data_IF_651486069426
#
_entry.id   IF_651486069426
#
_cell.length_a   1.000
_cell.length_b   1.000
_cell.length_c   1.000
_cell.angle_alpha   90.00
_cell.angle_beta   90.00
_cell.angle_gamma   90.00
#
_symmetry.space_group_name_H-M   'P 1'
#
loop_
_entity.id
_entity.type
_entity.pdbx_description
1 polymer ?
#
# COMPACT_ATOMS: atom_id res chain seq x y z
N UNK A 1 32.66 -8.35 14.68
CA UNK A 1 32.90 -7.09 14.58
C UNK A 1 31.79 -6.31 14.06
N UNK A 2 30.79 -6.92 14.41
CA UNK A 2 29.55 -5.91 14.52
C UNK A 2 28.83 -4.72 16.13
N UNK A 3 29.67 -5.10 16.44
CA UNK A 3 29.64 -3.85 18.17
C UNK A 3 29.33 -2.38 17.98
N UNK A 4 30.45 -2.06 17.48
CA UNK A 4 30.40 -0.19 17.66
C UNK A 4 28.98 0.12 16.54
N UNK A 5 29.31 -0.47 15.26
CA UNK A 5 27.64 -0.22 14.11
C UNK A 5 26.55 -0.24 14.95
N UNK A 6 26.30 -0.94 15.92
CA UNK A 6 25.17 -0.91 16.19
C UNK A 6 24.60 0.18 17.52
N UNK A 7 26.11 0.33 18.03
CA UNK A 7 26.36 2.00 18.57
C UNK A 7 25.61 3.33 18.01
N UNK A 8 26.05 3.08 17.17
CA UNK A 8 25.69 4.54 15.83
C UNK A 8 24.59 4.61 15.07
N UNK A 9 24.02 2.98 15.10
CA UNK A 9 22.55 3.00 14.70
C UNK A 9 21.71 3.07 15.72
N UNK A 10 21.86 2.74 17.14
CA UNK A 10 20.79 3.24 18.19
C UNK A 10 21.48 4.65 18.26
N UNK A 11 22.06 5.68 18.13
CA UNK A 11 22.34 7.06 18.29
C UNK A 11 21.50 7.64 17.13
N UNK A 12 21.72 7.28 16.20
CA UNK A 12 20.89 7.65 15.06
C UNK A 12 18.87 7.27 15.00
N UNK A 13 18.51 6.39 15.28
CA UNK A 13 17.62 6.02 15.97
C UNK A 13 17.09 6.90 16.97
N UNK A 14 17.59 7.27 18.20
CA UNK A 14 17.29 8.42 19.07
C UNK A 14 17.33 9.79 18.76
N UNK A 15 18.55 10.24 17.91
CA UNK A 15 18.02 11.44 17.16
C UNK A 15 16.94 11.58 16.12
N UNK A 16 16.35 10.26 15.14
CA UNK A 16 15.18 10.29 14.37
C UNK A 16 14.20 10.55 15.33
N UNK A 17 14.05 9.61 16.66
CA UNK A 17 12.94 9.62 17.89
C UNK A 17 12.36 10.96 18.17
N UNK A 18 13.16 12.07 17.92
CA UNK A 18 13.64 13.40 19.01
C UNK A 18 12.03 14.07 18.64
N UNK A 19 11.70 14.60 18.94
CA UNK A 19 9.96 14.69 18.42
C UNK A 19 10.53 15.95 17.50
N UNK A 20 11.10 16.87 18.05
CA UNK A 20 11.35 18.29 17.39
C UNK A 20 12.24 18.27 16.16
N UNK A 21 13.29 17.23 16.38
CA UNK A 21 14.02 16.88 15.03
C UNK A 21 13.06 16.05 13.74
N UNK A 22 12.18 15.57 13.87
CA UNK A 22 11.30 15.00 13.17
C UNK A 22 9.90 15.82 12.66
N UNK A 23 9.53 16.73 13.73
CA UNK A 23 9.01 18.23 12.91
C UNK A 23 9.30 19.19 12.38
N UNK A 24 11.38 19.29 12.09
CA UNK A 24 11.73 19.92 11.67
C UNK A 24 11.64 19.44 10.53
N UNK A 25 12.42 18.00 10.52
CA UNK A 25 12.65 17.27 8.81
C UNK A 25 11.21 17.21 8.16
N UNK A 26 10.40 17.03 8.67
CA UNK A 26 8.84 17.10 8.52
C UNK A 26 8.33 18.52 7.60
N UNK A 27 8.69 19.02 8.36
CA UNK A 27 8.61 20.46 8.19
C UNK A 27 9.65 20.90 6.90
N UNK A 28 10.49 20.82 6.95
CA UNK A 28 11.46 21.09 5.50
C UNK A 28 11.18 19.87 4.14
N UNK A 29 10.98 18.73 4.65
CA UNK A 29 10.43 18.38 3.25
C UNK A 29 8.86 18.74 2.56
N UNK A 30 7.65 18.82 3.79
CA UNK A 30 6.75 19.51 3.06
C UNK A 30 6.67 20.84 2.69
N UNK A 31 7.30 21.59 3.12
CA UNK A 31 8.16 23.00 2.56
C UNK A 31 9.07 22.89 1.60
N UNK A 32 9.71 22.02 1.38
CA UNK A 32 10.24 21.52 -0.11
C UNK A 32 9.18 21.07 -1.25
N UNK A 33 8.12 20.32 -0.62
CA UNK A 33 6.90 19.84 -1.72
C UNK A 33 6.52 20.39 -2.05
N UNK A 34 5.71 21.91 -0.94
CA UNK A 34 5.06 22.54 -1.31
C UNK A 34 5.70 23.75 -2.29
N UNK A 35 7.33 24.07 -2.61
CA UNK A 35 7.81 24.57 -3.46
C UNK A 35 8.16 24.33 -4.92
N UNK A 36 7.97 22.78 -5.33
CA UNK A 36 7.98 22.36 -6.49
C UNK A 36 6.43 22.81 -6.76
N UNK A 37 5.67 22.75 -6.15
CA UNK A 37 4.41 23.28 -6.63
C UNK A 37 4.11 24.65 -7.23
N UNK A 38 4.80 25.14 -6.12
CA UNK A 38 4.80 26.85 -6.41
C UNK A 38 5.89 27.49 -7.67
N UNK A 39 6.88 26.56 -7.92
CA UNK A 39 7.72 26.89 -9.07
C UNK A 39 6.88 26.88 -10.34
N UNK A 40 5.15 26.27 -10.41
CA UNK A 40 4.77 26.48 -12.05
C UNK A 40 3.84 27.74 -11.56
N UNK A 41 4.08 28.62 -10.65
CA UNK A 41 3.75 30.17 -10.44
C UNK A 41 5.69 30.83 -10.62
N UNK A 42 5.52 31.71 -11.25
CA UNK A 42 6.89 32.81 -11.58
C UNK A 42 6.75 33.49 -10.21
N UNK A 43 8.33 33.31 -9.93
CA UNK A 43 8.36 34.64 -8.81
C UNK A 43 8.15 34.10 -6.92
N UNK A 44 9.35 32.73 -6.93
CA UNK A 44 9.55 33.02 -5.50
C UNK A 44 11.37 32.91 -5.16
N UNK A 45 12.22 33.90 -5.46
CA UNK A 45 13.80 33.98 -5.33
C UNK A 45 14.10 33.12 -3.98
N UNK A 46 13.80 33.81 -2.83
CA UNK A 46 14.71 33.86 -1.68
C UNK A 46 14.49 32.79 -0.74
N UNK A 47 13.51 32.15 -0.83
CA UNK A 47 12.72 30.90 0.14
C UNK A 47 13.68 29.77 -0.74
N UNK A 48 13.78 29.59 -1.99
CA UNK A 48 14.04 28.74 -2.86
C UNK A 48 15.87 28.77 -2.59
N UNK A 49 16.57 29.22 -2.32
CA UNK A 49 17.78 28.95 -1.68
C UNK A 49 18.06 28.28 -0.54
N UNK A 50 17.68 28.60 0.39
CA UNK A 50 17.55 28.15 1.78
C UNK A 50 16.56 26.82 2.07
N UNK A 51 15.98 26.90 1.14
CA UNK A 51 15.49 25.63 1.30
C UNK A 51 15.46 24.45 0.50
N UNK A 52 16.49 24.72 -0.36
CA UNK A 52 17.24 24.12 -1.01
C UNK A 52 18.76 23.43 -0.34
N UNK A 53 19.12 24.23 0.66
CA UNK A 53 20.04 23.99 1.44
C UNK A 53 19.38 22.70 2.20
N UNK A 54 18.16 23.23 3.15
CA UNK A 54 17.91 22.14 4.43
C UNK A 54 17.10 21.32 3.26
N UNK A 55 16.80 20.83 2.25
CA UNK A 55 16.54 19.50 1.75
C UNK A 55 17.88 18.87 1.08
N UNK A 56 19.18 19.90 0.93
CA UNK A 56 20.30 18.59 0.90
C UNK A 56 20.39 18.31 1.72
N UNK A 57 20.63 19.59 3.15
CA UNK A 57 21.13 18.17 4.29
C UNK A 57 20.17 16.90 5.17
N UNK A 58 18.82 17.50 4.83
CA UNK A 58 18.36 16.06 4.87
C UNK A 58 18.09 14.73 3.95
N UNK A 59 18.84 15.38 2.80
CA UNK A 59 19.42 14.00 1.59
C UNK A 59 20.36 13.19 2.10
N UNK A 60 21.49 14.32 3.04
CA UNK A 60 22.36 13.82 3.63
C UNK A 60 21.90 12.89 5.30
N UNK A 61 21.87 13.48 5.45
CA UNK A 61 21.03 12.55 6.78
C UNK A 61 20.57 11.16 6.27
N UNK A 62 19.41 10.90 5.56
CA UNK A 62 19.32 9.81 5.27
C UNK A 62 20.01 8.85 4.44
N UNK A 63 20.78 9.48 3.64
CA UNK A 63 22.17 8.72 2.82
C UNK A 63 22.80 8.29 4.06
N UNK A 64 23.48 9.18 5.19
CA UNK A 64 24.21 8.60 6.28
C UNK A 64 23.67 7.31 6.93
N UNK A 65 22.26 7.56 7.04
CA UNK A 65 20.96 6.82 7.91
C UNK A 65 21.19 5.50 7.27
N UNK A 66 21.25 5.24 6.13
CA UNK A 66 20.87 4.38 4.84
C UNK A 66 22.25 3.45 5.10
N UNK A 67 23.15 4.43 5.16
CA UNK A 67 24.57 3.78 4.43
C UNK A 67 24.90 2.83 6.55
N UNK A 68 24.65 3.42 7.53
CA UNK A 68 24.77 2.78 8.95
C UNK A 68 24.00 1.43 8.66
N UNK A 69 22.83 1.77 8.65
CA UNK A 69 21.79 0.69 8.75
C UNK A 69 22.52 -0.54 7.72
N UNK A 70 22.72 -0.20 6.55
CA UNK A 70 23.47 -1.39 5.76
C UNK A 70 25.09 -1.61 6.43
N UNK A 71 25.48 -1.14 6.77
CA UNK A 71 26.80 -1.67 7.52
C UNK A 71 26.34 -2.35 8.99
N UNK A 72 25.55 -2.07 9.40
CA UNK A 72 25.52 -3.00 10.88
C UNK A 72 24.36 -4.12 10.45
N UNK A 73 24.38 -4.86 9.01
CA UNK A 73 24.03 -6.12 8.73
C UNK A 73 25.08 -7.15 8.30
N UNK A 74 24.97 -8.05 9.11
CA UNK A 74 26.01 -9.09 8.77
C UNK A 74 26.65 -9.59 7.20
N UNK A 75 25.32 -9.45 6.44
CA UNK A 75 25.34 -9.40 4.77
C UNK A 75 24.23 -8.78 4.18
N UNK A 76 24.81 -8.03 2.98
CA UNK A 76 24.31 -7.22 2.16
C UNK A 76 23.04 -7.44 1.64
N UNK A 77 23.07 -8.71 1.54
CA UNK A 77 21.69 -9.43 0.88
C UNK A 77 20.77 -9.52 1.70
N UNK A 78 20.81 -9.41 3.24
CA UNK A 78 19.84 -9.08 4.42
C UNK A 78 18.94 -8.07 4.24
N UNK A 79 19.83 -6.57 4.29
CA UNK A 79 19.72 -5.42 3.87
C UNK A 79 17.77 -5.62 2.66
N UNK A 80 18.05 -5.86 1.24
CA UNK A 80 17.63 -5.99 0.42
C UNK A 80 16.14 -7.21 0.55
N UNK A 81 16.41 -8.07 1.60
CA UNK A 81 15.32 -8.60 1.99
C UNK A 81 13.89 -8.00 2.92
N UNK A 82 14.59 -6.80 3.19
CA UNK A 82 13.33 -6.29 3.89
C UNK A 82 12.45 -5.31 3.16
N UNK A 83 11.44 -4.92 2.88
CA UNK A 83 11.12 -4.42 1.72
C UNK A 83 11.23 -2.60 2.47
N UNK A 84 11.12 -2.43 3.82
CA UNK A 84 10.82 -1.13 3.85
C UNK A 84 12.61 -0.44 3.98
N UNK A 85 13.81 -1.26 4.20
CA UNK A 85 14.82 -1.08 3.53
C UNK A 85 15.37 -0.82 2.43
N UNK A 86 14.39 -1.41 1.29
CA UNK A 86 14.53 -1.72 -0.47
C UNK A 86 14.16 -0.09 -0.95
N UNK A 87 12.81 0.34 -0.22
CA UNK A 87 12.18 1.56 0.16
C UNK A 87 13.10 2.65 0.51
N UNK A 88 13.34 2.82 1.19
CA UNK A 88 14.10 3.73 1.77
C UNK A 88 15.46 4.17 1.00
N UNK A 89 16.11 2.96 0.54
CA UNK A 89 17.16 2.91 -0.20
C UNK A 89 17.20 3.53 -1.71
N UNK A 90 15.81 2.70 -2.00
CA UNK A 90 15.42 3.51 -3.49
C UNK A 90 15.17 5.06 -3.19
N UNK A 91 14.27 5.67 -2.50
CA UNK A 91 14.18 6.92 -2.53
C UNK A 91 15.30 7.79 -1.99
N UNK A 92 16.56 7.44 -1.60
CA UNK A 92 17.80 8.14 -1.30
C UNK A 92 18.62 7.73 -2.86
N UNK A 93 18.42 6.49 -3.10
CA UNK A 93 19.32 6.24 -4.44
C UNK A 93 18.57 7.46 -5.58
N UNK A 94 17.05 7.73 -5.59
CA UNK A 94 16.44 8.86 -6.56
C UNK A 94 16.65 10.06 -6.37
N UNK A 95 16.99 10.50 -5.20
CA UNK A 95 17.40 11.32 -4.69
C UNK A 95 18.71 12.49 -5.38
N UNK A 96 19.70 11.15 -5.45
CA UNK A 96 21.05 11.75 -5.29
C UNK A 96 21.33 11.52 -6.76
N UNK A 97 20.85 11.38 -7.88
CA UNK A 97 20.77 11.66 -9.36
C UNK A 97 20.87 13.22 -9.75
N UNK A 98 21.85 13.19 -10.36
CA UNK A 98 22.34 14.54 -10.61
C UNK A 98 21.63 14.77 -12.03
N UNK A 99 21.10 16.26 -11.96
CA UNK A 99 19.97 16.78 -12.75
C UNK A 99 20.77 17.39 -14.18
N UNK A 100 22.43 17.62 -14.13
CA UNK A 100 22.64 18.33 -15.31
C UNK A 100 23.06 17.48 -16.74
N UNK A 101 22.14 16.40 -17.02
CA UNK A 101 22.26 15.92 -18.46
C UNK A 101 21.45 16.61 -19.11
N UNK A 102 21.54 17.01 -20.68
CA UNK A 102 20.85 17.16 -20.67
C UNK A 102 19.46 16.85 -21.45
N UNK A 103 19.54 15.30 -21.73
CA UNK A 103 18.60 14.42 -22.14
C UNK A 103 17.60 13.92 -20.57
N UNK A 104 18.30 13.71 -19.73
CA UNK A 104 17.52 13.34 -18.44
C UNK A 104 17.15 14.02 -17.44
N UNK A 105 17.28 15.52 -18.34
CA UNK A 105 16.45 16.99 -17.20
C UNK A 105 15.53 16.80 -17.12
N UNK A 106 14.09 16.39 -18.06
CA UNK A 106 13.02 15.94 -17.83
C UNK A 106 12.78 14.97 -16.53
N UNK A 107 13.02 13.47 -16.96
CA UNK A 107 13.16 12.48 -16.24
C UNK A 107 13.93 13.02 -14.30
N UNK A 108 14.98 13.71 -14.41
CA UNK A 108 15.07 14.22 -13.22
C UNK A 108 14.62 15.12 -12.58
N UNK A 109 13.57 15.93 -13.01
CA UNK A 109 12.78 17.11 -13.02
C UNK A 109 11.18 16.65 -12.11
N UNK A 110 10.62 15.04 -12.85
CA UNK A 110 10.11 14.30 -12.23
C UNK A 110 10.31 13.59 -10.75
N UNK A 111 12.14 12.82 -10.86
CA UNK A 111 11.83 12.21 -9.59
C UNK A 111 12.78 13.33 -8.53
N UNK A 112 12.04 14.55 -8.61
CA UNK A 112 12.34 15.33 -7.38
C UNK A 112 11.36 15.12 -6.61
N UNK A 113 9.75 15.04 -7.32
CA UNK A 113 8.44 14.89 -6.62
C UNK A 113 8.85 13.49 -5.72
N UNK A 114 9.54 12.34 -5.77
CA UNK A 114 9.52 11.11 -4.43
C UNK A 114 10.55 11.56 -3.24
N UNK A 115 11.06 12.85 -3.37
CA UNK A 115 11.29 13.41 -2.09
C UNK A 115 10.12 13.09 -1.33
N UNK A 116 8.95 13.93 -1.73
CA UNK A 116 8.08 13.79 -0.96
C UNK A 116 7.34 12.20 -0.20
N UNK A 117 8.43 11.12 -0.88
CA UNK A 117 8.08 10.31 -0.24
C UNK A 117 9.14 9.78 0.69
N UNK A 118 10.05 10.73 1.07
CA UNK A 118 10.90 10.48 2.42
C UNK A 118 9.66 10.93 3.66
N UNK A 119 8.83 11.37 3.56
CA UNK A 119 7.65 11.31 4.72
C UNK A 119 7.33 10.07 5.03
N UNK A 120 7.44 9.24 4.07
CA UNK A 120 6.78 7.87 4.02
C UNK A 120 8.04 6.85 5.28
N UNK A 121 9.23 7.21 4.68
CA UNK A 121 10.33 7.01 5.25
C UNK A 121 10.54 7.37 6.92
N UNK A 122 10.32 8.76 6.98
CA UNK A 122 10.10 9.58 8.25
C UNK A 122 9.37 9.55 9.32
N UNK A 123 8.30 9.03 8.66
CA UNK A 123 7.28 9.12 9.72
C UNK A 123 6.36 7.26 9.76
N UNK A 124 6.73 6.58 11.04
CA UNK A 124 6.37 5.35 11.22
C UNK A 124 4.65 5.81 11.37
N UNK A 125 4.36 5.78 11.55
CA UNK A 125 2.69 5.80 11.43
C UNK A 125 1.75 5.87 9.63
N UNK A 126 2.63 6.60 8.91
CA UNK A 126 2.96 6.53 7.89
C UNK A 126 2.79 5.31 6.79
N UNK A 127 4.40 4.28 7.68
CA UNK A 127 4.60 3.06 7.47
C UNK A 127 3.34 2.26 7.52
N UNK A 128 2.73 2.46 8.87
CA UNK A 128 1.60 1.42 9.21
C UNK A 128 0.18 1.31 8.36
N UNK A 129 0.42 2.50 8.01
CA UNK A 129 -0.93 3.10 6.90
C UNK A 129 -0.49 2.58 6.01
N UNK A 130 0.04 2.22 4.91
CA UNK A 130 0.78 2.25 3.59
C UNK A 130 0.76 0.22 3.76
N UNK A 131 1.36 -0.19 5.13
CA UNK A 131 1.47 -1.71 5.48
C UNK A 131 0.35 -1.90 5.54
N UNK A 132 -0.81 -1.53 6.35
CA UNK A 132 -2.76 -1.59 5.97
C UNK A 132 -3.17 -2.32 5.11
N UNK A 133 -2.75 -0.93 3.98
CA UNK A 133 -3.16 -1.01 2.66
C UNK A 133 -2.76 -2.12 2.01
N UNK A 134 -1.53 -2.69 2.19
CA UNK A 134 -0.96 -3.33 1.20
C UNK A 134 -1.05 -4.73 1.79
N UNK A 135 -1.48 -4.90 3.04
CA UNK A 135 -1.86 -6.26 3.57
C UNK A 135 -3.62 -6.19 3.23
N UNK A 136 -4.38 -5.65 2.91
CA UNK A 136 -5.62 -5.73 2.54
C UNK A 136 -5.72 -5.89 0.92
N UNK A 137 -4.63 -5.91 0.31
CA UNK A 137 -4.64 -6.05 -1.18
C UNK A 137 -5.04 -7.62 -1.28
N UNK A 138 -4.12 -8.54 -1.25
CA UNK A 138 -4.54 -10.10 -1.48
C UNK A 138 -5.53 -10.43 -0.96
N UNK A 139 -6.22 -10.05 -0.19
CA UNK A 139 -7.84 -10.50 0.18
C UNK A 139 -8.59 -10.08 -0.69
N UNK A 140 -8.71 -8.94 -1.70
CA UNK A 140 -9.10 -8.52 -3.17
C UNK A 140 -8.46 -9.30 -4.27
N UNK A 141 -7.65 -9.91 -4.28
CA UNK A 141 -7.21 -10.37 -5.47
C UNK A 141 -7.81 -10.95 -6.42
N UNK A 142 -8.33 -12.37 -5.98
CA UNK A 142 -9.15 -13.32 -6.51
C UNK A 142 -10.84 -12.02 -6.88
N UNK A 143 -11.59 -11.29 -6.49
CA UNK A 143 -12.40 -10.44 -6.95
C UNK A 143 -11.50 -9.43 -8.28
N UNK A 144 -10.29 -8.99 -7.81
CA UNK A 144 -10.06 -8.19 -8.74
C UNK A 144 -9.63 -8.61 -9.94
N UNK A 145 -9.49 -9.91 -10.21
CA UNK A 145 -9.61 -10.89 -11.25
C UNK A 145 -10.41 -11.36 -11.90
N UNK A 146 -11.74 -11.46 -11.14
CA UNK A 146 -12.89 -11.42 -11.76
C UNK A 146 -13.76 -10.50 -12.39
N UNK A 147 -13.44 -9.27 -11.64
CA UNK A 147 -13.69 -7.57 -12.05
C UNK A 147 -13.12 -7.42 -13.56
N UNK A 148 -11.29 -7.97 -13.35
CA UNK A 148 -11.05 -8.09 -14.84
C UNK A 148 -11.47 -8.69 -16.01
N UNK A 149 -11.92 -9.60 -15.43
CA UNK A 149 -12.08 -10.68 -16.94
C UNK A 149 -13.94 -10.07 -16.86
N UNK A 150 -14.71 -9.73 -16.43
CA UNK A 150 -15.77 -9.30 -17.04
C UNK A 150 -15.69 -7.64 -17.55
N UNK A 151 -15.11 -6.86 -17.48
CA UNK A 151 -14.57 -5.67 -17.92
C UNK A 151 -13.73 -6.06 -19.38
N UNK A 152 -13.09 -6.87 -19.67
CA UNK A 152 -12.28 -7.66 -20.72
C UNK A 152 -12.95 -7.90 -21.21
N UNK A 153 -14.58 -8.70 -20.86
CA UNK A 153 -15.71 -9.74 -21.68
C UNK A 153 -16.90 -8.13 -22.28
N UNK A 154 -16.62 -7.61 -21.41
CA UNK A 154 -18.01 -6.90 -21.48
C UNK A 154 -17.11 -5.47 -22.84
N UNK A 155 -15.57 -5.07 -22.37
CA UNK A 155 -15.14 -4.33 -23.31
C UNK A 155 -14.87 -5.02 -24.51
N UNK A 156 -14.56 -6.19 -25.04
CA UNK A 156 -14.76 -6.41 -26.26
C UNK A 156 -15.95 -6.54 -26.89
N UNK A 157 -17.15 -6.75 -26.30
CA UNK A 157 -18.57 -6.93 -26.70
C UNK A 157 -18.70 -5.56 -26.96
N UNK A 158 -18.38 -4.50 -26.54
CA UNK A 158 -18.83 -3.15 -26.23
C UNK A 158 -17.51 -3.00 -27.81
N UNK A 159 -16.78 -2.86 -27.82
CA UNK A 159 -15.61 -2.74 -28.38
C UNK A 159 -16.05 -2.93 -29.79
N UNK A 160 -16.85 -4.58 -30.25
CA UNK A 160 -17.23 -4.85 -31.08
C UNK A 160 -18.28 -4.25 -32.02
N UNK A 161 -19.96 -4.39 -30.92
CA UNK A 161 -21.25 -3.54 -31.20
C UNK A 161 -21.10 -2.02 -31.08
N UNK A 162 -20.19 -1.45 -30.66
CA UNK A 162 -19.97 0.21 -30.62
C UNK A 162 -19.26 1.02 -31.08
N UNK A 163 -18.28 0.59 -31.72
CA UNK A 163 -16.84 0.72 -32.76
C UNK A 163 -17.59 1.78 -33.42
N UNK A 164 -18.44 2.47 -34.00
CA UNK A 164 -18.96 3.52 -34.68
C UNK A 164 -19.64 4.32 -33.99
N UNK A 165 -20.07 4.21 -33.68
CA UNK A 165 -20.77 5.33 -32.16
C UNK A 165 -19.59 6.76 -31.78
N UNK A 166 -18.46 6.15 -31.29
CA UNK A 166 -17.47 7.08 -30.46
C UNK A 166 -16.32 6.00 -30.79
N UNK A 167 -15.14 6.02 -31.65
CA UNK A 167 -14.11 5.60 -31.79
C UNK A 167 -12.83 5.49 -30.58
N UNK A 168 -13.33 6.85 -29.73
CA UNK A 168 -12.81 7.49 -28.45
C UNK A 168 -12.91 6.73 -27.53
N UNK A 169 -14.40 6.18 -27.40
CA UNK A 169 -14.97 5.31 -26.54
C UNK A 169 -14.81 4.04 -26.61
N UNK A 170 -14.93 2.78 -27.90
CA UNK A 170 -15.33 1.94 -28.63
C UNK A 170 -13.86 1.75 -29.61
N UNK A 171 -13.05 2.25 -29.72
CA UNK A 171 -12.36 2.07 -30.94
C UNK A 171 -11.52 0.79 -30.32
N UNK A 172 -10.81 0.34 -29.70
CA UNK A 172 -10.18 -0.64 -29.26
C UNK A 172 -10.84 -1.41 -27.79
N UNK A 173 -10.60 -2.21 -27.79
CA UNK A 173 -10.68 -3.09 -26.25
C UNK A 173 -10.60 -2.52 -24.83
N UNK A 174 -8.44 -1.73 -25.22
CA UNK A 174 -8.62 -1.13 -23.97
C UNK A 174 -9.10 0.62 -23.65
N UNK A 175 -9.61 0.99 -24.88
CA UNK A 175 -10.42 2.03 -24.77
C UNK A 175 -11.54 1.59 -24.55
N UNK A 176 -12.37 0.93 -24.45
CA UNK A 176 -13.93 0.17 -24.01
C UNK A 176 -13.76 -0.42 -22.77
N UNK A 177 -12.63 -0.88 -22.13
CA UNK A 177 -12.37 -1.04 -20.70
C UNK A 177 -12.14 0.32 -20.18
N UNK A 178 -11.93 1.35 -20.09
CA UNK A 178 -11.61 2.61 -20.05
C UNK A 178 -13.29 3.18 -19.78
N UNK A 179 -13.80 3.03 -20.86
CA UNK A 179 -15.18 3.48 -21.29
C UNK A 179 -16.44 2.86 -19.76
N UNK A 180 -15.73 1.65 -19.96
CA UNK A 180 -16.18 0.74 -18.65
C UNK A 180 -16.19 1.23 -17.38
N UNK A 181 -14.69 1.52 -17.47
CA UNK A 181 -14.22 1.90 -16.19
C UNK A 181 -15.09 3.30 -15.01
N UNK A 182 -15.31 4.23 -16.46
CA UNK A 182 -15.83 5.60 -16.23
C UNK A 182 -17.24 5.27 -15.89
N UNK A 183 -18.19 4.32 -16.19
CA UNK A 183 -19.16 2.85 -16.37
C UNK A 183 -19.36 2.85 -15.04
N UNK A 184 -18.63 2.14 -14.30
CA UNK A 184 -18.86 1.01 -13.39
C UNK A 184 -18.35 2.24 -12.21
N UNK A 185 -17.76 3.47 -11.94
CA UNK A 185 -18.05 4.52 -11.36
C UNK A 185 -19.15 5.70 -11.15
N UNK A 186 -20.18 5.33 -12.20
CA UNK A 186 -20.93 6.28 -12.10
C UNK A 186 -20.98 7.44 -12.90
N UNK A 187 -19.91 7.66 -13.29
CA UNK A 187 -19.27 9.19 -13.37
C UNK A 187 -20.12 9.15 -15.27
N UNK A 188 -20.55 9.80 -15.62
CA UNK A 188 -21.31 10.67 -16.29
C UNK A 188 -22.51 9.64 -17.42
N UNK A 189 -22.24 7.93 -16.59
CA UNK A 189 -22.49 7.04 -17.73
C UNK A 189 -24.19 7.04 -18.76
N UNK A 190 -24.54 7.82 -18.28
CA UNK A 190 -25.91 7.91 -18.77
C UNK A 190 -25.97 8.92 -19.85
N UNK A 191 -24.99 10.26 -19.69
CA UNK A 191 -25.54 11.29 -20.94
C UNK A 191 -24.40 10.99 -21.81
N UNK A 192 -23.04 10.79 -21.40
CA UNK A 192 -21.77 10.50 -21.90
C UNK A 192 -21.52 9.33 -22.70
N UNK A 193 -22.36 8.39 -22.27
CA UNK A 193 -21.63 7.25 -22.80
C UNK A 193 -22.65 6.32 -23.36
N UNK A 194 -24.32 6.51 -22.54
CA UNK A 194 -25.50 5.53 -22.69
C UNK A 194 -26.57 6.52 -24.16
N UNK A 195 -26.37 7.45 -23.72
CA UNK A 195 -27.53 8.36 -24.73
C UNK A 195 -26.92 8.69 -26.24
N UNK A 196 -25.54 8.69 -26.24
CA UNK A 196 -24.96 8.69 -27.66
C UNK A 196 -25.11 7.28 -28.18
N UNK A 197 -25.26 6.33 -27.43
CA UNK A 197 -24.89 5.23 -27.78
C UNK A 197 -26.62 4.44 -28.07
N UNK A 198 -27.41 5.10 -27.50
CA UNK A 198 -28.60 4.94 -27.93
C UNK A 198 -29.14 5.78 -29.29
N UNK A 199 -28.42 6.87 -29.49
CA UNK A 199 -29.08 7.69 -30.34
C UNK A 199 -29.10 6.63 -31.90
N UNK A 200 -27.25 5.08 -31.80
CA UNK A 200 -27.63 4.20 -32.68
C UNK A 200 -27.78 3.14 -32.28
N UNK A 201 -27.96 3.10 -31.37
CA UNK A 201 -28.63 1.72 -30.83
C UNK A 201 -29.70 1.56 -29.33
N UNK A 202 -31.08 1.61 -29.84
CA UNK A 202 -32.25 1.45 -29.16
C UNK A 202 -32.08 1.16 -27.93
N UNK A 203 -31.32 -0.42 -27.72
CA UNK A 203 -31.70 -1.47 -26.80
C UNK A 203 -30.68 -1.38 -26.05
N UNK A 204 -29.39 -0.05 -26.21
CA UNK A 204 -28.14 -0.48 -25.60
C UNK A 204 -27.91 -0.59 -24.00
N UNK A 205 -29.05 0.55 -23.46
CA UNK A 205 -29.60 0.58 -22.14
C UNK A 205 -29.19 -0.82 -21.35
N UNK A 206 -29.73 -2.00 -22.37
CA UNK A 206 -29.54 -3.53 -21.82
C UNK A 206 -28.14 -3.36 -21.55
N UNK A 207 -27.13 -3.37 -22.15
CA UNK A 207 -25.97 -3.62 -22.21
C UNK A 207 -25.49 -3.31 -20.76
N UNK A 208 -25.49 -1.39 -20.64
CA UNK A 208 -25.12 -1.22 -19.76
C UNK A 208 -25.38 -1.24 -18.25
N UNK A 209 -26.97 -1.62 -18.36
CA UNK A 209 -27.97 -1.79 -17.00
C UNK A 209 -27.03 -3.42 -16.47
N UNK A 210 -26.89 -4.01 -17.46
CA UNK A 210 -26.60 -5.49 -17.09
C UNK A 210 -24.94 -5.90 -16.76
N UNK A 211 -24.65 -4.56 -17.05
CA UNK A 211 -22.60 -4.44 -17.15
C UNK A 211 -22.87 -3.62 -15.69
N UNK A 212 -23.35 -2.22 -14.85
CA UNK A 212 -24.05 -1.92 -13.89
C UNK A 212 -24.11 -2.71 -12.77
N UNK A 213 -25.13 -3.45 -13.25
CA UNK A 213 -25.84 -4.41 -12.22
C UNK A 213 -24.88 -5.46 -11.24
N UNK A 214 -24.42 -6.68 -12.54
CA UNK A 214 -23.08 -7.12 -11.98
C UNK A 214 -21.72 -6.75 -11.37
N UNK A 215 -21.32 -5.40 -12.02
CA UNK A 215 -20.06 -4.56 -11.28
C UNK A 215 -20.62 -4.18 -9.73
N UNK A 216 -22.18 -3.72 -9.70
CA UNK A 216 -22.30 -3.46 -8.30
C UNK A 216 -22.72 -4.34 -7.48
N UNK A 217 -23.41 -5.27 -7.95
CA UNK A 217 -23.36 -6.77 -7.06
C UNK A 217 -22.04 -6.96 -6.53
N UNK A 218 -21.29 -7.45 -7.59
CA UNK A 218 -19.41 -7.69 -7.25
C UNK A 218 -18.99 -7.32 -6.19
N UNK A 219 -18.73 -5.62 -6.49
CA UNK A 219 -18.69 -4.81 -5.59
C UNK A 219 -19.29 -4.66 -4.08
N UNK A 220 -20.28 -5.09 -4.10
CA UNK A 220 -21.49 -5.28 -2.90
C UNK A 220 -20.55 -6.49 -1.92
N UNK A 221 -20.86 -7.74 -2.91
CA UNK A 221 -20.77 -8.56 -2.23
C UNK A 221 -18.83 -8.77 -1.79
N UNK A 222 -18.10 -8.33 -2.40
CA UNK A 222 -17.00 -8.00 -1.93
C UNK A 222 -16.51 -6.88 -0.67
N UNK A 223 -17.43 -5.85 -0.60
CA UNK A 223 -17.33 -4.95 0.57
C UNK A 223 -18.17 -5.75 1.51
N UNK A 224 -19.21 -6.44 1.70
CA UNK A 224 -19.77 -7.59 2.55
C UNK A 224 -18.97 -8.61 2.94
N UNK A 225 -18.59 -8.82 2.71
CA UNK A 225 -16.82 -10.09 2.66
C UNK A 225 -15.89 -9.53 3.57
N UNK A 226 -15.64 -8.22 2.91
CA UNK A 226 -14.30 -7.76 3.88
C UNK A 226 -14.73 -7.05 5.40
N UNK A 227 -16.13 -6.90 5.44
CA UNK A 227 -16.32 -6.26 7.04
C UNK A 227 -17.07 -7.39 7.69
N UNK A 228 -17.45 -8.38 7.13
CA UNK A 228 -17.61 -9.80 7.41
C UNK A 228 -16.19 -10.31 8.15
N UNK A 229 -15.06 -10.16 7.28
CA UNK A 229 -13.73 -11.12 7.80
C UNK A 229 -13.53 -10.04 8.84
N UNK A 230 -13.46 -8.78 8.87
CA UNK A 230 -12.78 -7.92 9.86
C UNK A 230 -13.71 -8.19 11.09
N UNK A 231 -15.01 -8.11 11.66
CA UNK A 231 -15.92 -8.53 12.41
C UNK A 231 -15.98 -9.74 13.13
N UNK A 232 -15.42 -10.72 12.16
CA UNK A 232 -15.43 -12.05 12.99
C UNK A 232 -13.79 -12.09 13.42
N UNK A 233 -13.24 -11.25 13.03
CA UNK A 233 -11.35 -11.49 13.81
C UNK A 233 -11.76 -10.83 14.79
N UNK A 234 -12.48 -9.64 14.69
CA UNK A 234 -12.28 -8.48 15.87
C UNK A 234 -13.48 -9.17 17.15
N UNK A 235 -14.68 -9.79 16.75
CA UNK A 235 -15.28 -10.70 17.71
C UNK A 235 -14.22 -11.78 18.07
N UNK A 236 -13.43 -12.95 17.18
CA UNK A 236 -12.93 -13.58 17.97
C UNK A 236 -11.89 -12.89 19.03
N UNK A 237 -11.14 -11.84 19.00
CA UNK A 237 -10.69 -11.13 19.77
C UNK A 237 -10.89 -10.95 21.23
N UNK A 238 -11.86 -10.42 21.03
CA UNK A 238 -13.10 -10.14 21.73
C UNK A 238 -13.40 -11.89 22.62
N UNK A 239 -14.10 -12.40 22.14
CA UNK A 239 -13.84 -13.86 23.09
C UNK A 239 -13.24 -14.27 23.36
N UNK A 240 -11.71 -14.04 23.10
CA UNK A 240 -10.41 -14.79 23.77
C UNK A 240 -10.34 -13.98 25.28
N UNK A 241 -10.79 -12.63 25.11
CA UNK A 241 -10.61 -11.60 25.96
C UNK A 241 -11.26 -11.61 27.14
N UNK A 242 -12.57 -11.63 26.90
CA UNK A 242 -13.68 -11.85 27.75
C UNK A 242 -13.56 -13.45 28.10
N UNK A 243 -13.23 -14.50 27.62
CA UNK A 243 -13.16 -16.07 28.44
C UNK A 243 -14.62 -16.52 27.21
N UNK A 244 -15.17 -15.57 26.67
CA UNK A 244 -16.58 -15.86 26.74
C UNK A 244 -16.96 -16.79 25.01
N UNK A 245 -17.11 -17.20 24.61
CA UNK A 245 -17.52 -18.08 22.79
C UNK A 245 -16.72 -19.55 23.10
N UNK A 246 -17.36 -19.67 21.97
CA UNK A 246 -16.63 -21.02 21.54
C UNK A 246 -15.46 -21.26 21.03
N UNK A 247 -14.42 -20.11 20.65
CA UNK A 247 -12.70 -19.70 20.36
C UNK A 247 -12.37 -20.00 21.97
N UNK A 248 -12.75 -19.13 22.94
CA UNK A 248 -11.79 -19.13 24.67
C UNK A 248 -12.18 -20.93 25.24
N UNK A 249 -13.03 -21.30 25.12
CA UNK A 249 -13.73 -22.66 25.62
C UNK A 249 -12.92 -23.76 24.81
N UNK A 250 -12.35 -23.81 23.43
CA UNK A 250 -11.90 -24.70 22.60
C UNK A 250 -10.36 -24.31 23.58
N UNK A 251 -9.33 -23.42 23.36
CA UNK A 251 -8.34 -22.97 24.17
C UNK A 251 -8.15 -23.32 24.87
N UNK A 252 -9.20 -23.15 26.42
CA UNK A 252 -9.38 -23.68 27.63
C UNK A 252 -9.33 -25.06 27.62
N UNK A 253 -10.52 -25.68 26.69
CA UNK A 253 -10.13 -27.24 26.64
C UNK A 253 -8.96 -28.23 26.01
N UNK A 254 -8.12 -27.29 25.19
CA UNK A 254 -6.91 -27.34 24.89
C UNK A 254 -6.16 -27.51 26.00
N UNK A 255 -5.95 -26.65 26.86
CA UNK A 255 -5.17 -26.35 28.03
C UNK A 255 -5.21 -27.31 28.71
N UNK A 256 -6.56 -27.45 29.62
CA UNK A 256 -7.16 -29.11 30.23
C UNK A 256 -6.47 -30.46 29.38
N UNK A 257 -6.79 -30.70 28.26
CA UNK A 257 -5.69 -31.67 27.87
C UNK A 257 -4.82 -32.15 27.77
N UNK A 258 -3.79 -30.79 27.33
CA UNK A 258 -2.68 -30.75 28.18
C UNK A 258 -2.35 -31.16 29.61
N UNK A 259 -2.92 -30.59 30.50
CA UNK A 259 -2.70 -30.52 31.95
C UNK A 259 -3.05 -32.12 32.20
N UNK A 260 -3.97 -32.86 31.30
CA UNK A 260 -4.18 -33.93 31.74
C UNK A 260 -3.31 -35.27 31.47
N UNK A 261 -2.77 -34.56 29.75
CA UNK A 261 -1.69 -35.64 29.60
C UNK A 261 -0.11 -35.78 30.27
N UNK A 262 -0.41 -34.82 30.95
CA UNK A 262 1.46 -34.38 31.63
C UNK A 262 1.06 -34.46 32.78
N UNK A 263 -0.29 -34.82 33.75
CA UNK A 263 -0.89 -35.79 34.49
C UNK A 263 -0.60 -37.03 34.45
N UNK A 264 -1.01 -37.96 33.51
CA UNK A 264 -0.89 -39.02 33.50
C UNK A 264 0.69 -39.70 33.11
N UNK A 265 1.31 -38.47 32.44
CA UNK A 265 2.56 -39.03 31.79
C UNK A 265 3.69 -39.18 33.41
N UNK A 266 3.01 -37.86 34.39
CA UNK A 266 3.75 -37.95 35.66
C UNK A 266 3.14 -39.21 36.47
N UNK A 267 2.15 -40.03 36.27
CA UNK A 267 1.74 -41.07 36.96
C UNK A 267 2.21 -42.40 36.47
N UNK A 268 2.65 -42.12 35.07
CA UNK A 268 3.63 -43.43 34.34
C UNK A 268 4.78 -43.60 34.79
N UNK A 269 5.63 -42.72 34.75
CA UNK A 269 6.59 -42.37 35.54
C UNK A 269 7.17 -42.61 37.05
N UNK A 270 5.70 -42.54 38.07
CA UNK A 270 5.52 -42.90 39.31
C UNK A 270 5.74 -44.86 39.13
N UNK A 271 4.53 -44.91 38.45
CA UNK A 271 5.06 -46.58 38.84
C UNK A 271 5.58 -47.41 37.95
N UNK A 272 6.35 -46.65 37.00
CA UNK A 272 7.67 -47.23 36.55
C UNK A 272 9.02 -47.39 37.41
N UNK A 273 8.46 -46.30 38.50
CA UNK A 273 9.91 -46.02 39.77
C UNK A 273 9.46 -46.85 40.79
N UNK A 274 8.17 -47.64 40.74
CA UNK A 274 7.57 -48.55 41.93
C UNK A 274 8.14 -49.60 41.55
N UNK A 275 8.04 -50.28 40.08
CA UNK A 275 8.32 -51.65 39.59
C UNK A 275 9.55 -52.11 39.54
N UNK A 276 10.58 -50.94 39.75
CA UNK A 276 12.11 -51.47 40.07
C UNK A 276 12.05 -51.29 41.75
#
# INVERSE_FOLDING_TARGET
MAEPFNSWQARFERLRANKIFEFCVISIIVLSALLIGARTYDEVTRFEQVLRIFDMAVTVFFLVEIVIRMAAEQRLRNFFKKGWNVFDFLIVAASLIPMDDSEMVLLARLLRIFRVLRLVSMIPELRVLVAALFKSIPRMGYVALLMFIIFYIYGAIGSFLFHDVDERLWGNISLAMLTLFQVATFESWATAVLYPTMEHYPYAWIYFLTFIFLNAFIFLNMMIGIVLDVMQKENAIMDLENGEGDTAQMNGLRDDVRALREQLGRMEAMLERRER
#
